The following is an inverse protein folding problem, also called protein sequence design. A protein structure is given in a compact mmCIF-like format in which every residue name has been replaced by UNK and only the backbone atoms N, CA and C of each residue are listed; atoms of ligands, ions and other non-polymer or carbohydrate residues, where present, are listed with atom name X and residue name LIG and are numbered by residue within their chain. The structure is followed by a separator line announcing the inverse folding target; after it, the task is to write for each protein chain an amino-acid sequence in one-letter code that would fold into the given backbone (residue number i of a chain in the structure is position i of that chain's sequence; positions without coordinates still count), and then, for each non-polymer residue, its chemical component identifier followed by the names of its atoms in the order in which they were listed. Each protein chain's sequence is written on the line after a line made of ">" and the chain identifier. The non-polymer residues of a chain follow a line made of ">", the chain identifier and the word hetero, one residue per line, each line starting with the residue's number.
data_IF_425367305738
#
_entry.id   IF_425367305738
#
_cell.length_a   1.000
_cell.length_b   1.000
_cell.length_c   1.000
_cell.angle_alpha   90.00
_cell.angle_beta   90.00
_cell.angle_gamma   90.00
#
_symmetry.space_group_name_H-M   'P 1'
#
loop_
_entity.id
_entity.type
_entity.pdbx_description
1 polymer ?
#
# COMPACT_ATOMS: atom_id res chain seq x y z
N UNK A 1 -4.55 10.09 -2.99
CA UNK A 1 -5.59 9.05 -3.82
C UNK A 1 -5.15 7.89 -2.92
N UNK A 2 -4.46 7.54 -2.51
CA UNK A 2 -4.45 5.88 -2.15
C UNK A 2 -6.16 5.39 -0.90
N UNK A 3 -6.32 6.31 -0.39
CA UNK A 3 -7.83 6.17 0.18
C UNK A 3 -8.48 5.69 -0.93
N UNK A 4 -8.96 6.56 -1.66
CA UNK A 4 -10.07 6.16 -2.74
C UNK A 4 -9.76 4.69 -3.59
N UNK A 5 -8.56 4.84 -3.68
CA UNK A 5 -7.91 3.41 -4.13
C UNK A 5 -7.96 1.85 -3.21
N UNK A 6 -8.07 2.06 -2.47
CA UNK A 6 -8.46 1.21 -0.95
C UNK A 6 -9.87 1.29 -0.82
N UNK A 7 -10.96 1.67 -1.38
CA UNK A 7 -12.11 2.10 -1.37
C UNK A 7 -12.67 1.24 -2.09
N UNK A 8 -12.12 1.80 -3.34
CA UNK A 8 -12.63 0.93 -4.19
C UNK A 8 -12.09 -0.55 -4.67
N UNK A 9 -10.91 -0.86 -4.57
CA UNK A 9 -10.86 -2.21 -4.10
C UNK A 9 -11.93 -3.25 -3.10
N UNK A 10 -11.65 -2.55 -1.85
CA UNK A 10 -12.58 -3.44 -1.28
C UNK A 10 -14.14 -3.28 -1.72
N UNK A 11 -14.50 -2.19 -1.91
CA UNK A 11 -16.27 -2.44 -2.49
C UNK A 11 -16.06 -3.21 -3.94
N UNK A 12 -14.80 -3.56 -4.79
CA UNK A 12 -15.12 -4.68 -5.71
C UNK A 12 -14.86 -5.91 -4.90
N UNK A 13 -14.01 -5.83 -4.27
CA UNK A 13 -13.75 -7.53 -3.42
C UNK A 13 -15.00 -8.02 -2.55
N UNK A 14 -15.84 -7.03 -2.61
CA UNK A 14 -17.41 -7.24 -1.53
C UNK A 14 -16.45 -7.15 -0.01
N UNK A 15 -15.79 -7.27 0.16
CA UNK A 15 -14.91 -7.61 1.70
C UNK A 15 -13.60 -6.89 2.03
N UNK A 16 -13.51 -6.35 3.18
CA UNK A 16 -12.04 -6.02 3.30
C UNK A 16 -11.77 -5.02 4.95
N UNK A 17 -10.61 -4.63 4.97
CA UNK A 17 -11.13 -4.06 6.05
C UNK A 17 -10.95 -2.34 6.50
N UNK A 18 -11.56 -1.84 6.27
CA UNK A 18 -11.51 -0.24 5.58
C UNK A 18 -10.72 0.82 6.82
N UNK A 19 -11.46 0.37 7.79
CA UNK A 19 -11.04 0.99 8.96
C UNK A 19 -9.66 1.07 9.40
N UNK A 20 -9.26 -0.08 9.48
CA UNK A 20 -7.68 -0.53 9.79
C UNK A 20 -6.83 0.12 8.62
N UNK A 21 -7.33 -0.03 7.42
CA UNK A 21 -6.56 0.00 6.21
C UNK A 21 -6.45 1.93 6.40
N UNK A 22 -7.61 2.94 6.82
CA UNK A 22 -7.82 4.13 6.80
C UNK A 22 -6.51 4.73 7.87
N UNK A 23 -6.54 4.07 8.91
CA UNK A 23 -6.28 4.47 10.72
C UNK A 23 -4.70 4.71 10.22
N UNK A 24 -3.45 3.66 9.42
CA UNK A 24 -2.82 3.96 9.04
C UNK A 24 -2.52 4.24 7.82
N UNK A 25 -2.75 4.66 6.86
CA UNK A 25 -2.72 5.21 5.83
C UNK A 25 -1.86 6.53 5.51
N UNK A 26 -1.72 6.93 5.97
CA UNK A 26 -1.04 8.27 6.19
C UNK A 26 0.49 8.66 6.48
N UNK A 27 0.91 7.30 7.46
CA UNK A 27 1.55 6.67 7.82
C UNK A 27 2.16 5.97 6.86
N UNK A 28 1.84 5.22 6.23
CA UNK A 28 2.20 3.97 5.23
C UNK A 28 2.72 5.05 3.72
N UNK A 29 1.80 6.33 3.40
CA UNK A 29 1.94 6.68 2.12
C UNK A 29 3.44 7.47 2.79
N UNK A 30 3.95 7.86 4.03
CA UNK A 30 4.81 8.92 4.32
C UNK A 30 6.14 7.98 4.12
N UNK A 31 5.50 6.71 4.82
CA UNK A 31 6.83 5.60 4.73
C UNK A 31 7.66 5.58 3.42
N UNK A 32 6.93 5.15 2.92
CA UNK A 32 7.17 4.88 1.04
C UNK A 32 7.40 5.98 0.00
N UNK A 33 7.23 7.51 0.45
CA UNK A 33 7.41 8.50 -0.66
C UNK A 33 8.07 9.78 0.07
N UNK A 34 8.62 9.00 1.55
CA UNK A 34 9.41 10.43 2.08
C UNK A 34 10.52 9.80 2.69
N UNK A 35 10.55 8.44 3.28
CA UNK A 35 11.33 8.04 4.47
C UNK A 35 12.18 6.81 3.78
N UNK A 36 11.55 6.36 3.14
CA UNK A 36 12.00 4.70 2.62
C UNK A 36 12.70 4.67 1.61
N UNK A 37 13.93 4.46 1.07
CA UNK A 37 14.54 3.97 -0.01
C UNK A 37 13.98 3.07 -1.01
N UNK A 38 13.17 2.28 -1.22
CA UNK A 38 12.27 1.35 -1.49
C UNK A 38 12.19 2.09 -3.26
N UNK A 39 11.73 3.02 -3.30
CA UNK A 39 11.12 3.86 -4.31
C UNK A 39 12.69 4.35 -5.47
N UNK A 40 13.42 4.42 -4.97
CA UNK A 40 14.85 5.03 -5.17
C UNK A 40 15.64 3.56 -5.29
N UNK A 41 15.84 2.81 -4.93
CA UNK A 41 16.97 1.91 -5.27
C UNK A 41 16.12 0.63 -5.97
N UNK A 42 14.70 0.59 -5.94
CA UNK A 42 14.10 -0.50 -6.88
C UNK A 42 13.47 -1.84 -5.97
N UNK A 43 12.39 -2.33 -5.28
CA UNK A 43 11.67 -3.33 -4.97
C UNK A 43 12.38 -4.62 -5.10
N UNK A 44 13.41 -4.88 -6.03
CA UNK A 44 14.28 -6.28 -5.46
C UNK A 44 15.62 -5.91 -5.02
N UNK A 45 15.71 -4.71 -4.92
CA UNK A 45 17.17 -4.22 -4.47
C UNK A 45 17.54 -4.93 -2.94
N UNK A 46 18.69 -5.79 -2.56
CA UNK A 46 18.47 -6.14 -1.70
C UNK A 46 19.08 -5.26 -0.49
N UNK A 47 19.73 -3.84 -0.61
CA UNK A 47 19.78 -2.85 0.52
C UNK A 47 18.05 -1.88 0.91
N UNK A 48 17.39 -2.04 0.19
CA UNK A 48 16.09 -1.35 -0.05
C UNK A 48 15.68 -1.38 1.70
N UNK A 49 14.99 -0.64 2.07
CA UNK A 49 14.17 -0.57 3.26
C UNK A 49 12.80 -1.65 3.46
N UNK A 50 12.65 -2.36 4.52
CA UNK A 50 11.65 -3.29 4.17
C UNK A 50 10.35 -3.15 5.37
N UNK A 51 9.28 -2.71 4.48
CA UNK A 51 7.96 -2.49 5.50
C UNK A 51 7.11 -3.84 5.60
N UNK A 52 6.81 -4.42 7.11
CA UNK A 52 6.15 -4.72 7.05
C UNK A 52 4.81 -4.62 7.95
N UNK A 53 3.47 -5.00 7.97
CA UNK A 53 2.43 -4.46 8.41
C UNK A 53 2.20 -6.35 9.18
N UNK A 54 2.59 -5.59 10.60
CA UNK A 54 2.06 -6.56 11.44
C UNK A 54 0.81 -6.75 11.42
N UNK A 55 -0.16 -5.66 11.52
CA UNK A 55 -1.77 -5.79 11.44
C UNK A 55 -2.11 -6.30 10.17
N UNK A 56 -1.61 -7.58 9.41
CA UNK A 56 -2.20 -7.35 8.06
C UNK A 56 -3.50 -7.54 7.34
N UNK A 57 -4.85 -7.55 8.17
CA UNK A 57 -5.80 -7.24 7.64
C UNK A 57 -5.97 -5.46 7.02
N UNK A 58 -5.17 -4.56 7.24
CA UNK A 58 -4.96 -3.66 6.42
C UNK A 58 -4.37 -3.52 5.57
N UNK A 59 -4.32 -4.75 4.71
CA UNK A 59 -3.85 -5.02 3.47
C UNK A 59 -4.23 -4.45 2.20
N UNK A 60 -5.48 -4.20 1.97
CA UNK A 60 -6.14 -3.24 1.22
C UNK A 60 -5.47 -1.67 0.88
N UNK A 61 -4.78 -1.34 2.26
CA UNK A 61 -4.54 -0.07 2.78
C UNK A 61 -2.87 0.07 1.80
N UNK A 62 -2.28 -1.05 2.78
CA UNK A 62 -0.60 -1.57 1.93
C UNK A 62 -0.87 -1.07 0.60
N UNK A 63 -1.87 -1.81 -0.24
CA UNK A 63 -1.69 -2.34 -1.42
C UNK A 63 -1.79 -0.61 -1.98
N UNK A 64 -2.84 -0.52 -1.68
CA UNK A 64 -3.57 1.02 -2.56
C UNK A 64 -2.15 1.92 -2.17
N UNK A 65 -1.33 1.51 -1.26
CA UNK A 65 0.41 2.82 -1.52
C UNK A 65 1.04 1.83 -2.76
N UNK A 66 0.98 1.17 -2.62
CA UNK A 66 2.09 0.46 -3.87
C UNK A 66 1.39 0.08 -5.36
N UNK A 67 0.28 0.66 -5.52
CA UNK A 67 -0.20 0.70 -6.61
C UNK A 67 0.03 2.46 -7.22
N UNK A 68 0.04 3.09 -6.08
CA UNK A 68 -0.23 4.73 -6.39
C UNK A 68 1.30 4.88 -6.90
N UNK A 69 2.36 4.10 -6.17
CA UNK A 69 3.78 3.93 -6.77
C UNK A 69 4.19 3.22 -7.92
N UNK A 70 3.20 2.86 -8.66
CA UNK A 70 3.56 1.99 -9.46
C UNK A 70 4.07 0.73 -9.46
N UNK A 71 4.34 -0.06 -8.48
CA UNK A 71 5.25 -0.93 -8.07
C UNK A 71 4.37 -2.33 -7.97
N UNK A 72 2.78 -2.47 -8.27
CA UNK A 72 1.91 -3.66 -8.59
C UNK A 72 1.19 -2.65 -9.71
N UNK A 73 0.83 -3.58 -10.63
CA UNK A 73 0.51 -3.41 -11.94
C UNK A 73 -1.10 -3.41 -11.67
N UNK A 74 -1.83 -3.07 -12.23
CA UNK A 74 -3.54 -2.27 -12.17
C UNK A 74 -3.93 -4.22 -12.30
N UNK A 75 -3.56 -4.71 -12.73
CA UNK A 75 -4.13 -6.60 -12.96
C UNK A 75 -3.67 -7.14 -11.19
N UNK A 76 -3.08 -6.79 -10.77
CA UNK A 76 -2.82 -7.73 -9.31
C UNK A 76 -3.77 -6.23 -8.52
N UNK A 77 -4.72 -5.23 -8.95
CA UNK A 77 -4.81 -4.38 -7.67
C UNK A 77 -6.43 -4.35 -7.90
N UNK A 78 -6.79 -4.88 -9.09
CA UNK A 78 -8.85 -4.94 -9.70
C UNK A 78 -8.87 -6.15 -9.08
#
# INVERSE_FOLDING_TARGET
>A
MCRANALATVKRAGSGHLGSSFSSLDIVTFLYYSEMNTVEVGIDHPDRDIYFSSKGHDAPGHYAVLFALGIIPKEQFI
#
